data_IF_620511721290
#
_entry.id   IF_620511721290
#
_cell.length_a   1.000
_cell.length_b   1.000
_cell.length_c   1.000
_cell.angle_alpha   90.00
_cell.angle_beta   90.00
_cell.angle_gamma   90.00
#
_symmetry.space_group_name_H-M   'P 1'
#
loop_
_entity.id
_entity.type
_entity.pdbx_description
1 polymer ?
#
# COMPACT_ATOMS: atom_id res chain seq x y z
N UNK A 1 4.05 44.07 -14.16
CA UNK A 1 2.88 42.87 -14.28
C UNK A 1 3.68 41.86 -13.55
N UNK A 2 3.33 41.70 -12.30
CA UNK A 2 3.80 40.40 -11.30
C UNK A 2 3.57 39.13 -11.91
N UNK A 3 4.28 38.54 -12.70
CA UNK A 3 4.47 37.09 -12.79
C UNK A 3 3.68 35.82 -11.34
N UNK A 4 2.39 35.92 -11.46
CA UNK A 4 2.24 34.85 -10.77
C UNK A 4 2.24 33.87 -11.35
N UNK A 5 3.37 33.40 -10.83
CA UNK A 5 3.57 31.27 -10.81
C UNK A 5 2.19 30.94 -10.37
N UNK A 6 1.44 30.51 -11.24
CA UNK A 6 0.27 29.62 -11.10
C UNK A 6 1.15 28.19 -10.49
N UNK A 7 1.68 28.07 -9.21
CA UNK A 7 1.75 26.84 -8.79
C UNK A 7 0.97 25.78 -9.45
N UNK A 8 0.74 25.09 -10.05
CA UNK A 8 0.07 23.71 -10.86
C UNK A 8 -0.29 22.91 -9.66
N UNK A 9 -1.54 23.62 -8.77
CA UNK A 9 -1.63 22.48 -7.81
C UNK A 9 -2.38 21.23 -7.94
N UNK A 10 -1.57 20.51 -7.81
CA UNK A 10 -1.73 19.30 -7.97
C UNK A 10 -2.71 18.99 -7.39
N UNK A 11 -4.14 17.91 -8.07
CA UNK A 11 -5.20 17.49 -8.14
C UNK A 11 -5.16 17.26 -7.01
N UNK A 12 -6.16 17.54 -6.21
CA UNK A 12 -6.39 16.96 -4.59
C UNK A 12 -7.63 16.41 -4.77
N UNK A 13 -7.54 15.50 -5.48
CA UNK A 13 -8.10 14.02 -5.75
C UNK A 13 -7.53 12.65 -4.68
N UNK A 14 -8.02 11.60 -4.91
CA UNK A 14 -7.36 10.56 -3.77
C UNK A 14 -6.18 10.16 -4.85
N UNK A 15 -5.98 10.32 -6.42
CA UNK A 15 -4.95 9.63 -7.01
C UNK A 15 -3.87 11.12 -6.93
N UNK A 16 -4.57 11.79 -6.79
CA UNK A 16 -3.52 13.18 -6.65
C UNK A 16 -2.44 12.53 -5.40
N UNK A 17 -3.30 12.72 -4.04
CA UNK A 17 -2.46 12.39 -3.00
C UNK A 17 -1.77 10.86 -3.10
N UNK A 18 -2.35 9.66 -3.62
CA UNK A 18 -1.91 8.62 -3.59
C UNK A 18 -0.65 9.29 -4.40
N UNK A 19 -0.38 9.36 -5.59
CA UNK A 19 0.94 9.95 -6.37
C UNK A 19 1.94 10.76 -5.57
N UNK A 20 1.59 11.79 -4.90
CA UNK A 20 2.55 12.56 -3.89
C UNK A 20 2.87 11.47 -2.83
N UNK A 21 2.06 10.84 -2.08
CA UNK A 21 2.50 9.80 -0.77
C UNK A 21 3.51 9.25 -1.83
N UNK A 22 3.68 8.41 -2.83
CA UNK A 22 4.20 7.47 -3.80
C UNK A 22 5.52 8.39 -3.96
N UNK A 23 5.60 9.45 -4.17
CA UNK A 23 6.65 10.66 -4.29
C UNK A 23 7.76 10.90 -2.85
N UNK A 24 6.82 11.18 -1.95
CA UNK A 24 7.78 11.04 -0.40
C UNK A 24 8.21 9.79 -0.07
N UNK A 25 7.06 8.58 -0.25
CA UNK A 25 7.76 7.35 0.27
C UNK A 25 9.13 7.00 -0.56
N UNK A 26 9.03 7.13 -1.51
CA UNK A 26 10.28 6.63 -2.48
C UNK A 26 11.84 7.68 -1.87
N UNK A 27 11.36 8.67 -1.55
CA UNK A 27 12.48 9.63 -1.07
C UNK A 27 13.06 9.26 0.73
N UNK A 28 11.99 8.26 0.96
CA UNK A 28 12.37 8.41 2.15
C UNK A 28 11.77 9.00 3.71
N UNK A 29 10.60 9.82 2.99
CA UNK A 29 9.64 10.85 3.72
C UNK A 29 8.94 10.15 4.27
N UNK A 30 8.43 9.38 4.83
CA UNK A 30 7.39 8.23 5.16
C UNK A 30 6.58 8.72 5.57
N UNK A 31 6.75 9.81 6.90
CA UNK A 31 5.18 9.87 7.52
C UNK A 31 4.39 11.19 6.49
N UNK A 32 5.05 12.03 5.72
CA UNK A 32 4.53 12.74 4.90
C UNK A 32 3.76 11.94 3.78
N UNK A 33 4.56 10.70 3.21
CA UNK A 33 3.08 9.93 2.80
C UNK A 33 2.34 9.31 3.01
N UNK A 34 2.66 8.82 4.75
CA UNK A 34 1.30 8.19 5.34
C UNK A 34 0.33 9.80 5.46
N UNK A 35 0.80 10.62 5.82
CA UNK A 35 -0.26 11.79 5.59
C UNK A 35 -1.38 11.71 4.48
N UNK A 36 -0.25 12.09 3.48
CA UNK A 36 -1.32 11.71 2.30
C UNK A 36 -1.93 10.44 1.30
N UNK A 37 -1.27 9.71 2.02
CA UNK A 37 -2.11 8.09 1.80
C UNK A 37 -3.51 7.77 3.02
N UNK A 38 -3.40 8.61 4.03
CA UNK A 38 -4.41 9.11 4.68
C UNK A 38 -5.21 9.37 4.23
N UNK A 39 -5.28 11.06 3.64
CA UNK A 39 -6.57 11.87 2.74
C UNK A 39 -6.86 11.41 1.30
N UNK A 40 -5.83 10.49 0.64
CA UNK A 40 -6.33 9.32 -0.48
C UNK A 40 -7.27 8.66 0.05
N UNK A 41 -7.29 7.84 1.16
CA UNK A 41 -8.30 6.81 2.14
C UNK A 41 -9.41 7.64 2.35
N UNK A 42 -9.51 8.95 3.08
CA UNK A 42 -10.51 10.10 3.54
C UNK A 42 -11.60 10.41 2.52
N UNK A 43 -10.96 10.43 0.99
CA UNK A 43 -11.44 10.44 0.22
C UNK A 43 -12.08 9.36 -0.65
N UNK A 44 -11.44 8.48 -0.75
CA UNK A 44 -12.23 7.20 -1.53
C UNK A 44 -11.55 5.86 -0.17
N UNK A 45 -12.31 5.59 0.20
CA UNK A 45 -12.26 4.18 1.30
C UNK A 45 -12.32 3.35 0.86
N UNK A 46 -12.62 2.75 -0.18
CA UNK A 46 -11.92 1.62 -1.07
C UNK A 46 -10.97 1.53 -1.77
N UNK A 47 -10.04 2.27 -1.43
CA UNK A 47 -9.06 2.66 -2.43
C UNK A 47 -7.62 1.71 -1.71
N UNK A 48 -8.14 0.54 -2.20
CA UNK A 48 -7.21 -0.65 -1.82
C UNK A 48 -5.78 0.21 -1.89
N UNK A 49 -5.00 0.49 -3.11
CA UNK A 49 -3.76 0.55 -3.05
C UNK A 49 -3.12 1.42 -2.03
N UNK A 50 -3.69 2.66 -1.63
CA UNK A 50 -3.67 3.58 -0.19
C UNK A 50 -3.67 3.28 0.60
N UNK A 51 -4.37 2.10 1.21
CA UNK A 51 -4.15 1.31 2.81
C UNK A 51 -2.61 0.44 2.22
N UNK A 52 -2.46 -0.26 1.36
CA UNK A 52 -0.99 -0.66 1.06
C UNK A 52 0.30 -0.20 0.82
N UNK A 53 -0.17 1.43 0.38
CA UNK A 53 1.34 1.99 0.50
C UNK A 53 1.33 2.81 1.90
N UNK A 54 0.41 3.32 2.54
CA UNK A 54 0.54 3.93 4.09
C UNK A 54 0.85 2.25 5.00
N UNK A 55 0.15 0.93 4.36
CA UNK A 55 0.96 0.02 5.13
C UNK A 55 2.46 -0.42 5.07
N UNK A 56 2.46 -0.20 3.92
CA UNK A 56 4.18 -0.63 3.52
C UNK A 56 5.15 0.85 4.53
N UNK A 57 4.37 2.35 4.66
CA UNK A 57 5.21 3.01 4.91
C UNK A 57 5.17 3.29 6.65
N UNK A 58 4.25 2.26 7.40
CA UNK A 58 3.74 2.47 8.55
C UNK A 58 4.63 0.97 8.98
N UNK A 59 5.32 0.47 7.76
CA UNK A 59 6.45 -0.51 8.03
C UNK A 59 7.97 -0.03 8.42
N UNK A 60 7.96 0.84 7.66
CA UNK A 60 9.32 1.89 7.77
C UNK A 60 9.14 2.69 8.58
N UNK A 61 8.53 3.24 9.44
CA UNK A 61 8.84 3.87 10.72
C UNK A 61 8.27 2.94 11.96
N UNK A 62 8.72 1.50 11.77
CA UNK A 62 8.58 0.45 12.50
C UNK A 62 7.15 0.47 13.69
N UNK A 63 6.29 0.48 13.00
CA UNK A 63 4.54 0.74 13.27
C UNK A 63 3.85 -0.40 12.56
N UNK A 64 4.62 -1.37 12.92
CA UNK A 64 3.99 -2.80 12.40
C UNK A 64 2.45 -2.72 12.91
N UNK A 65 1.49 -2.94 14.10
CA UNK A 65 0.61 -2.86 14.22
C UNK A 65 -0.42 -2.30 13.10
N UNK A 66 -0.01 -0.95 13.02
CA UNK A 66 -0.51 -0.03 11.84
C UNK A 66 -0.57 -0.33 10.78
N UNK A 67 0.81 -1.44 10.27
CA UNK A 67 0.88 -1.63 8.66
C UNK A 67 0.38 -3.61 8.70
N UNK A 68 0.00 -4.02 9.74
CA UNK A 68 -0.82 -4.98 9.65
C UNK A 68 -2.70 -4.31 9.65
N UNK A 69 -2.88 -3.85 9.81
CA UNK A 69 -4.08 -3.11 9.65
C UNK A 69 -4.11 -2.92 8.31
N UNK A 70 -3.75 -1.94 8.05
CA UNK A 70 -4.16 -1.25 6.73
C UNK A 70 -3.41 -2.07 5.70
N UNK A 71 -2.50 -3.17 5.53
CA UNK A 71 -2.08 -4.28 4.89
C UNK A 71 -3.66 -5.11 4.64
N UNK A 72 -4.23 -5.64 5.63
CA UNK A 72 -5.29 -6.38 6.04
C UNK A 72 -6.28 -5.75 5.55
N UNK A 73 -6.16 -4.41 5.36
CA UNK A 73 -7.63 -3.79 4.85
C UNK A 73 -7.85 -3.56 2.96
N UNK A 74 -6.16 -3.42 2.64
CA UNK A 74 -6.09 -3.45 1.53
C UNK A 74 -6.69 -4.45 0.64
N UNK A 75 -6.09 -5.95 1.33
CA UNK A 75 -6.62 -7.46 1.01
C UNK A 75 -7.83 -7.83 1.33
N UNK A 76 -8.51 -7.37 1.73
CA UNK A 76 -10.15 -6.87 2.19
C UNK A 76 -10.90 -6.86 0.91
N UNK A 77 -9.84 -4.97 0.37
CA UNK A 77 -10.98 -4.41 -0.87
C UNK A 77 -10.35 -5.34 -2.38
N UNK A 78 -8.73 -5.87 -2.29
CA UNK A 78 -8.28 -6.42 -3.45
C UNK A 78 -7.87 -7.54 -3.27
N UNK A 79 -8.56 -8.55 -3.01
CA UNK A 79 -8.12 -10.41 -2.31
C UNK A 79 -6.83 -11.34 -3.29
N UNK A 80 -6.65 -10.39 -4.69
CA UNK A 80 -6.20 -10.92 -5.70
C UNK A 80 -4.97 -10.57 -6.02
N UNK A 81 -4.54 -9.32 -5.02
CA UNK A 81 -3.55 -8.48 -5.27
C UNK A 81 -2.21 -9.23 -3.83
N UNK A 82 -1.41 -10.19 -4.85
CA UNK A 82 -0.57 -11.14 -4.36
C UNK A 82 0.51 -10.41 -3.52
N UNK A 83 0.77 -9.22 -3.96
CA UNK A 83 1.69 -7.65 -3.02
C UNK A 83 1.18 -7.92 -1.93
N UNK A 84 0.26 -7.53 -1.42
CA UNK A 84 -0.71 -7.49 -0.02
C UNK A 84 -0.31 -8.09 0.88
N UNK A 85 -0.46 -9.30 0.78
CA UNK A 85 0.26 -10.58 1.40
C UNK A 85 1.32 -10.57 1.67
N UNK A 86 2.27 -10.39 0.44
CA UNK A 86 3.74 -10.77 0.42
C UNK A 86 3.91 -9.69 1.46
N UNK A 87 3.59 -8.06 1.83
CA UNK A 87 4.36 -7.34 2.18
C UNK A 87 4.00 -7.29 3.66
N UNK A 88 2.70 -7.90 4.21
CA UNK A 88 2.05 -8.81 5.48
C UNK A 88 2.84 -9.41 6.31
N UNK A 89 3.73 -10.66 5.03
CA UNK A 89 3.75 -11.81 5.68
C UNK A 89 5.25 -10.81 6.02
N UNK A 90 5.92 -10.11 5.38
CA UNK A 90 7.03 -9.63 6.37
C UNK A 90 7.02 -8.84 7.41
N UNK A 91 6.26 -8.34 7.15
CA UNK A 91 5.86 -7.29 8.91
C UNK A 91 5.39 -8.57 9.88
N UNK A 92 4.88 -9.60 9.66
CA UNK A 92 4.69 -10.85 10.47
C UNK A 92 5.71 -11.18 11.10
N UNK A 93 6.71 -11.29 9.61
CA UNK A 93 8.40 -12.24 10.17
C UNK A 93 9.07 -10.92 11.03
N UNK A 94 8.85 -9.58 10.86
CA UNK A 94 9.58 -8.61 11.80
C UNK A 94 9.01 -8.53 13.44
N UNK A 95 7.65 -9.32 13.36
CA UNK A 95 6.72 -9.58 14.86
C UNK A 95 6.84 -10.47 15.39
N UNK A 96 8.00 -11.33 14.98
CA UNK A 96 8.18 -13.02 15.45
C UNK A 96 6.69 -13.92 15.16
N UNK A 97 5.80 -13.48 14.09
CA UNK A 97 4.62 -14.48 14.18
C UNK A 97 4.94 -15.35 12.87
N UNK A 98 5.47 -16.31 12.92
CA UNK A 98 5.86 -17.02 11.62
C UNK A 98 4.90 -17.98 11.25
N UNK A 99 3.82 -18.20 11.48
CA UNK A 99 2.52 -19.20 11.58
C UNK A 99 1.65 -18.14 10.71
N UNK A 100 1.40 -16.95 11.03
CA UNK A 100 0.45 -15.73 10.15
C UNK A 100 0.98 -15.18 8.86
N UNK A 101 3.03 -15.27 9.11
CA UNK A 101 3.44 -15.16 7.70
C UNK A 101 3.65 -16.10 6.51
N UNK A 102 3.70 -17.28 7.00
CA UNK A 102 3.62 -19.03 6.31
C UNK A 102 2.28 -18.61 5.88
N UNK A 103 1.38 -18.13 6.39
CA UNK A 103 -0.42 -18.39 5.80
C UNK A 103 -0.35 -17.40 5.00
N UNK A 104 0.22 -16.12 4.75
CA UNK A 104 0.10 -15.28 3.54
C UNK A 104 1.35 -15.55 2.76
N UNK A 105 2.31 -16.59 3.14
CA UNK A 105 3.00 -16.44 1.72
C UNK A 105 3.07 -17.93 1.08
N UNK A 106 1.84 -18.47 1.62
CA UNK A 106 1.37 -19.68 0.92
C UNK A 106 0.27 -19.20 0.15
N UNK A 107 -0.65 -18.17 0.44
CA UNK A 107 -1.52 -17.42 -0.49
C UNK A 107 -0.83 -16.72 -1.45
N UNK A 108 -0.08 -15.64 -0.98
CA UNK A 108 1.13 -15.17 -2.21
C UNK A 108 1.45 -16.26 -3.28
N UNK A 109 1.84 -17.67 -3.00
CA UNK A 109 1.92 -18.53 -4.11
C UNK A 109 1.62 -18.62 -4.83
N UNK A 110 -0.14 -19.07 -4.30
CA UNK A 110 -1.27 -19.59 -4.69
C UNK A 110 -1.44 -18.44 -5.92
N UNK A 111 -1.65 -17.23 -5.51
CA UNK A 111 -2.54 -16.04 -6.21
C UNK A 111 -1.19 -16.03 -7.64
N UNK A 112 0.01 -16.00 -7.45
CA UNK A 112 1.21 -15.87 -8.60
C UNK A 112 0.81 -17.34 -9.59
N UNK A 113 0.78 -18.48 -9.17
CA UNK A 113 0.85 -19.82 -9.95
C UNK A 113 -0.95 -19.38 -10.77
N UNK A 114 -1.97 -19.15 -9.92
CA UNK A 114 -3.28 -19.11 -10.95
C UNK A 114 -3.07 -17.70 -11.53
N UNK A 115 -2.14 -16.99 -11.14
CA UNK A 115 -1.79 -15.82 -12.53
C UNK A 115 -1.39 -15.99 -13.81
N UNK A 116 -0.12 -17.09 -13.61
CA UNK A 116 0.18 -17.69 -14.45
C UNK A 116 -0.38 -18.61 -15.57
N UNK A 117 -1.00 -19.51 -14.57
CA UNK A 117 -2.22 -20.89 -15.59
C UNK A 117 -2.70 -19.53 -16.25
N UNK A 118 -3.62 -18.68 -16.00
CA UNK A 118 -4.45 -17.57 -16.56
C UNK A 118 -3.84 -16.84 -17.79
N UNK A 119 -2.52 -16.46 -17.72
CA UNK A 119 -1.49 -16.06 -18.92
C UNK A 119 -1.65 -17.14 -19.76
N UNK A 120 -1.23 -18.04 -19.53
CA UNK A 120 -1.01 -19.80 -20.46
C UNK A 120 -2.43 -19.52 -21.41
N UNK A 121 -3.58 -19.43 -20.67
CA UNK A 121 -4.70 -20.34 -21.46
C UNK A 121 -5.26 -19.13 -22.25
N UNK A 122 -4.56 -18.20 -22.34
CA UNK A 122 -4.90 -17.00 -23.34
C UNK A 122 -4.39 -16.99 -24.81
#
# INVERSE_FOLDING_TARGET
MVFERKHAQEPEDAAGYLDRGNRYSRNGVYHKAIEDYGKAIEMEPEFAEAFYHRGCSWYEVGKNEYAIADLTRAIELDPMADSYYGQRAIVYIFQDEPELAQADEEVCQELRIRAQENKLAK
#
